data_IF_571813912068
#
_entry.id   IF_571813912068
#
_cell.length_a   1.000
_cell.length_b   1.000
_cell.length_c   1.000
_cell.angle_alpha   90.00
_cell.angle_beta   90.00
_cell.angle_gamma   90.00
#
_symmetry.space_group_name_H-M   'P 1'
#
loop_
_entity.id
_entity.type
_entity.pdbx_description
1 polymer ?
#
# COMPACT_ATOMS: atom_id res chain seq x y z
N UNK A 1 -9.08 -15.20 -33.28
CA UNK A 1 -9.67 -14.79 -32.67
C UNK A 1 -10.66 -15.94 -31.99
N UNK A 2 -10.63 -16.04 -30.43
CA UNK A 2 -11.20 -17.17 -29.90
C UNK A 2 -13.00 -16.35 -30.18
N UNK A 3 -13.57 -17.77 -29.94
CA UNK A 3 -15.01 -17.48 -29.85
C UNK A 3 -15.64 -16.89 -28.96
N UNK A 4 -16.96 -15.84 -28.92
CA UNK A 4 -17.15 -15.36 -27.46
C UNK A 4 -18.04 -16.72 -26.25
N UNK A 5 -18.21 -17.81 -27.14
CA UNK A 5 -18.87 -18.62 -26.91
C UNK A 5 -18.27 -19.63 -25.62
N UNK A 6 -16.57 -19.79 -26.73
CA UNK A 6 -15.68 -20.10 -25.79
C UNK A 6 -15.01 -19.70 -24.51
N UNK A 7 -15.52 -18.19 -24.44
CA UNK A 7 -14.95 -17.39 -23.47
C UNK A 7 -16.01 -17.54 -22.25
N UNK A 8 -17.14 -17.32 -22.60
CA UNK A 8 -17.86 -17.87 -21.56
C UNK A 8 -17.73 -19.58 -20.74
N UNK A 9 -17.69 -20.62 -21.46
CA UNK A 9 -17.44 -21.93 -20.90
C UNK A 9 -16.26 -21.96 -20.17
N UNK A 10 -15.22 -21.61 -20.74
CA UNK A 10 -14.09 -21.92 -20.13
C UNK A 10 -13.86 -21.71 -18.49
N UNK A 11 -13.24 -22.64 -17.50
CA UNK A 11 -12.52 -22.75 -16.55
C UNK A 11 -11.65 -22.33 -15.75
N UNK A 12 -10.66 -21.37 -16.68
CA UNK A 12 -9.23 -20.96 -16.26
C UNK A 12 -9.74 -19.66 -15.50
N UNK A 13 -8.84 -19.88 -14.03
CA UNK A 13 -8.62 -19.02 -13.32
C UNK A 13 -8.92 -17.49 -13.90
N UNK A 14 -8.14 -17.21 -14.61
CA UNK A 14 -8.49 -15.64 -15.01
C UNK A 14 -9.82 -15.08 -15.38
N UNK A 15 -10.40 -16.27 -16.07
CA UNK A 15 -12.16 -15.74 -16.93
C UNK A 15 -12.85 -15.85 -15.66
N UNK A 16 -12.85 -17.31 -14.78
CA UNK A 16 -13.98 -17.35 -13.88
C UNK A 16 -13.74 -16.27 -13.04
N UNK A 17 -12.70 -15.64 -12.35
CA UNK A 17 -12.98 -14.63 -11.39
C UNK A 17 -13.08 -13.03 -12.24
N UNK A 18 -12.54 -12.67 -13.28
CA UNK A 18 -13.07 -11.98 -14.47
C UNK A 18 -14.62 -11.98 -14.41
N UNK A 19 -15.41 -13.12 -14.95
CA UNK A 19 -17.11 -13.36 -15.00
C UNK A 19 -17.23 -13.14 -13.72
N UNK A 20 -16.48 -13.54 -12.32
CA UNK A 20 -17.24 -13.13 -10.86
C UNK A 20 -17.34 -11.76 -10.72
N UNK A 21 -16.23 -10.95 -11.05
CA UNK A 21 -15.87 -9.71 -10.90
C UNK A 21 -17.17 -8.74 -11.79
N UNK A 22 -17.30 -9.10 -12.83
CA UNK A 22 -18.35 -8.28 -13.77
C UNK A 22 -19.72 -8.71 -13.31
N UNK A 23 -20.06 -9.69 -12.75
CA UNK A 23 -21.30 -9.66 -12.45
C UNK A 23 -21.55 -9.05 -10.58
N UNK A 24 -20.74 -9.25 -10.09
CA UNK A 24 -20.78 -9.12 -8.43
C UNK A 24 -20.45 -7.34 -8.19
N UNK A 25 -19.61 -6.92 -9.14
CA UNK A 25 -19.88 -5.65 -9.25
C UNK A 25 -20.00 -4.83 -10.45
N UNK A 26 -20.88 -4.95 -11.34
CA UNK A 26 -21.58 -4.73 -12.42
C UNK A 26 -21.91 -3.14 -11.94
N UNK A 27 -23.47 -2.67 -11.23
CA UNK A 27 -23.64 -1.34 -11.21
C UNK A 27 -22.51 -0.72 -10.68
N UNK A 28 -21.08 -0.94 -9.85
CA UNK A 28 -20.56 -0.25 -9.60
C UNK A 28 -19.12 -0.25 -10.94
N UNK A 29 -18.72 -0.36 -11.78
CA UNK A 29 -18.46 -0.76 -12.96
C UNK A 29 -18.91 0.19 -13.65
N UNK A 30 -20.33 -0.34 -14.16
CA UNK A 30 -21.48 0.57 -14.84
C UNK A 30 -20.77 2.07 -14.90
N UNK A 31 -21.17 2.75 -13.39
CA UNK A 31 -21.13 3.62 -12.89
C UNK A 31 -19.76 4.43 -13.16
N UNK A 32 -19.01 3.99 -12.84
CA UNK A 32 -17.19 4.48 -12.58
C UNK A 32 -16.77 4.07 -14.44
N UNK A 33 -17.45 3.18 -15.08
CA UNK A 33 -16.59 3.31 -17.00
C UNK A 33 -15.75 2.94 -17.13
N UNK A 34 -14.84 2.38 -15.59
CA UNK A 34 -13.57 1.30 -15.74
C UNK A 34 -13.24 0.48 -14.73
N UNK A 35 -12.48 -0.32 -14.99
CA UNK A 35 -12.23 -1.37 -14.02
C UNK A 35 -10.41 -1.05 -13.32
N UNK A 36 -10.41 -1.12 -12.21
CA UNK A 36 -9.29 -0.77 -11.78
C UNK A 36 -8.70 -1.72 -11.16
N UNK A 37 -7.58 -2.53 -10.95
CA UNK A 37 -7.07 -3.60 -10.00
C UNK A 37 -5.83 -2.93 -9.59
N UNK A 38 -5.30 -3.60 -8.40
CA UNK A 38 -4.17 -3.07 -7.69
C UNK A 38 -3.10 -3.89 -7.27
N UNK A 39 -2.01 -3.70 -7.47
CA UNK A 39 -1.26 -4.89 -6.64
C UNK A 39 -0.34 -4.44 -5.67
N UNK A 40 0.36 -4.81 -4.73
CA UNK A 40 1.25 -4.12 -3.82
C UNK A 40 2.75 -4.36 -3.64
N UNK A 41 3.93 -3.37 -3.17
CA UNK A 41 5.25 -3.93 -3.31
C UNK A 41 5.90 -3.31 -2.15
N UNK A 42 6.47 -3.83 -1.24
CA UNK A 42 7.19 -3.72 -0.01
C UNK A 42 8.89 -3.45 -0.61
N UNK A 43 9.17 -1.94 -0.91
CA UNK A 43 10.47 -1.84 -1.50
C UNK A 43 11.40 -1.71 -0.14
N UNK A 44 11.69 -2.54 0.49
CA UNK A 44 12.17 -3.44 1.79
C UNK A 44 13.49 -3.76 1.18
N UNK A 45 13.56 -4.36 -0.29
CA UNK A 45 14.24 -5.62 -0.92
C UNK A 45 13.94 -5.36 -2.49
N UNK A 46 15.30 -5.91 -2.94
CA UNK A 46 15.08 -5.95 -4.25
C UNK A 46 13.97 -6.97 -5.06
N UNK A 47 13.58 -6.75 -6.13
CA UNK A 47 12.09 -7.29 -6.51
C UNK A 47 12.77 -8.84 -7.02
N UNK A 48 12.21 -9.64 -6.39
CA UNK A 48 11.90 -11.23 -7.05
C UNK A 48 10.39 -11.66 -7.41
N UNK A 49 10.85 -12.77 -7.57
CA UNK A 49 9.66 -13.69 -8.11
C UNK A 49 8.12 -13.70 -7.31
N UNK A 50 8.32 -13.30 -6.22
CA UNK A 50 7.26 -12.73 -5.41
C UNK A 50 6.46 -11.51 -6.59
N UNK A 51 6.88 -10.83 -6.54
CA UNK A 51 6.71 -9.36 -6.95
C UNK A 51 6.43 -9.74 -8.31
N UNK A 52 6.96 -10.47 -9.01
CA UNK A 52 6.78 -10.64 -10.31
C UNK A 52 5.25 -11.49 -10.50
N UNK A 53 5.12 -12.29 -9.99
CA UNK A 53 4.09 -13.17 -9.57
C UNK A 53 2.70 -12.09 -9.47
N UNK A 54 2.45 -11.52 -8.04
CA UNK A 54 2.29 -9.98 -8.23
C UNK A 54 1.17 -9.58 -9.20
N UNK A 55 2.14 -9.28 -10.19
CA UNK A 55 1.59 -8.35 -11.51
C UNK A 55 1.44 -9.21 -12.27
N UNK A 56 2.02 -10.17 -12.69
CA UNK A 56 1.70 -11.33 -13.63
C UNK A 56 0.33 -11.92 -13.53
N UNK A 57 0.19 -12.07 -12.43
CA UNK A 57 -1.72 -12.68 -12.27
C UNK A 57 -2.51 -11.81 -12.08
N UNK A 58 -2.34 -10.27 -11.71
CA UNK A 58 -3.57 -9.24 -11.69
C UNK A 58 -2.93 -8.63 -13.55
N UNK A 59 -2.40 -9.46 -14.59
CA UNK A 59 -2.17 -9.18 -15.87
C UNK A 59 -2.76 -10.06 -16.91
N UNK A 60 -2.77 -11.13 -16.21
CA UNK A 60 -3.94 -12.49 -16.53
C UNK A 60 -5.13 -12.11 -16.83
N UNK A 61 -5.67 -11.22 -15.36
CA UNK A 61 -6.94 -10.57 -14.86
C UNK A 61 -7.39 -9.54 -16.11
N UNK A 62 -6.27 -8.44 -16.13
CA UNK A 62 -6.97 -8.02 -17.24
C UNK A 62 -7.04 -8.30 -18.05
N UNK A 63 -6.18 -9.05 -19.00
CA UNK A 63 -6.30 -9.90 -20.41
C UNK A 63 -7.73 -10.35 -20.46
N UNK A 64 -8.02 -11.47 -19.28
CA UNK A 64 -9.67 -11.75 -19.26
C UNK A 64 -10.39 -10.70 -19.20
N UNK A 65 -10.17 -9.86 -18.38
CA UNK A 65 -11.55 -8.64 -18.54
C UNK A 65 -11.38 -7.98 -19.86
N UNK A 66 -10.40 -8.05 -20.58
CA UNK A 66 -10.70 -7.23 -21.68
C UNK A 66 -10.49 -7.98 -22.78
N UNK A 67 -10.92 -9.49 -22.94
CA UNK A 67 -11.37 -10.38 -23.91
C UNK A 67 -13.18 -10.16 -23.57
N UNK A 68 -13.63 -10.17 -22.33
CA UNK A 68 -14.87 -10.33 -21.47
C UNK A 68 -16.01 -8.92 -21.74
N UNK A 69 -14.98 -7.75 -21.78
CA UNK A 69 -15.58 -6.55 -21.11
C UNK A 69 -14.87 -5.47 -22.91
N UNK A 70 -15.50 -4.35 -23.19
CA UNK A 70 -14.69 -3.24 -24.04
C UNK A 70 -14.35 -1.97 -23.06
N UNK A 71 -14.90 -2.42 -21.63
CA UNK A 71 -14.04 -1.57 -20.47
C UNK A 71 -12.30 -0.93 -20.15
N UNK A 72 -12.41 -0.21 -20.50
CA UNK A 72 -11.09 0.52 -20.06
C UNK A 72 -10.26 -0.28 -18.88
N UNK A 73 -9.10 -0.86 -18.53
CA UNK A 73 -8.84 -1.59 -17.50
C UNK A 73 -7.29 -1.08 -17.11
N UNK A 74 -6.96 -0.86 -15.59
CA UNK A 74 -5.94 -0.49 -15.20
C UNK A 74 -5.51 -1.40 -13.83
N UNK A 75 -4.00 -0.82 -13.90
CA UNK A 75 -3.39 -1.69 -13.21
C UNK A 75 -2.40 -0.52 -11.90
N UNK A 76 -3.15 -0.58 -11.02
CA UNK A 76 -1.90 0.25 -9.49
C UNK A 76 -1.22 -0.53 -9.04
N UNK A 77 0.30 -0.16 -9.51
CA UNK A 77 1.27 -0.93 -9.02
C UNK A 77 1.56 -0.05 -7.79
N UNK A 78 1.41 -0.67 -6.34
CA UNK A 78 1.49 0.48 -5.93
C UNK A 78 2.70 0.49 -4.41
N UNK A 79 3.77 0.87 -4.61
CA UNK A 79 4.70 1.01 -3.93
C UNK A 79 4.08 1.17 -2.52
N UNK A 80 4.86 0.48 -1.29
CA UNK A 80 4.47 0.57 0.48
C UNK A 80 6.10 1.34 0.87
N UNK A 81 6.67 2.39 -0.26
CA UNK A 81 7.83 3.06 0.11
C UNK A 81 8.04 3.81 1.41
N UNK A 82 6.66 4.24 2.46
CA UNK A 82 6.63 5.06 3.29
C UNK A 82 6.94 3.85 4.52
N UNK A 83 6.66 2.92 4.26
CA UNK A 83 7.01 1.58 5.47
C UNK A 83 8.64 1.92 6.20
N UNK A 84 8.66 2.18 7.56
CA UNK A 84 9.73 1.69 8.31
C UNK A 84 10.49 0.59 7.86
N UNK A 85 12.00 1.18 7.99
CA UNK A 85 12.68 -0.07 7.41
C UNK A 85 13.13 -1.09 8.63
N UNK A 86 12.28 -2.26 8.48
CA UNK A 86 12.41 -2.77 9.62
C UNK A 86 13.49 -4.01 10.14
N UNK A 87 13.89 -3.91 9.11
CA UNK A 87 15.65 -5.37 9.21
C UNK A 87 16.39 -4.47 8.06
N UNK A 88 17.48 -4.45 8.77
CA UNK A 88 18.88 -4.70 7.14
C UNK A 88 18.95 -5.93 6.62
N UNK A 89 18.64 -6.02 4.95
CA UNK A 89 18.64 -7.69 4.25
C UNK A 89 20.36 -7.43 4.69
N UNK A 90 19.84 -9.02 4.32
CA UNK A 90 21.43 -9.59 4.21
C UNK A 90 22.28 -9.58 3.07
N UNK A 91 21.48 -9.10 2.11
CA UNK A 91 22.25 -8.93 0.70
C UNK A 91 22.59 -7.52 0.06
N UNK A 92 22.17 -6.68 0.90
CA UNK A 92 22.37 -5.31 0.56
C UNK A 92 23.99 -4.44 1.32
N UNK A 93 24.72 -3.72 0.85
CA UNK A 93 25.70 -3.24 1.24
C UNK A 93 25.35 -2.49 1.95
N UNK A 94 26.58 -1.70 2.84
CA UNK A 94 26.95 -0.98 3.36
C UNK A 94 25.48 -0.97 5.00
N UNK A 95 25.48 -2.28 5.31
CA UNK A 95 24.52 -2.46 6.66
C UNK A 95 24.49 -1.52 7.86
N UNK A 96 26.05 -0.65 8.21
CA UNK A 96 25.79 -0.07 9.28
C UNK A 96 25.14 1.14 9.21
N UNK A 97 25.27 1.87 7.63
CA UNK A 97 24.43 3.34 7.23
C UNK A 97 22.63 2.68 7.39
N UNK A 98 22.62 1.18 6.85
CA UNK A 98 21.29 1.18 7.54
C UNK A 98 20.48 1.02 8.27
N UNK A 99 21.29 0.21 9.32
CA UNK A 99 21.40 0.02 10.83
C UNK A 99 20.93 1.58 11.67
N UNK A 100 21.47 2.37 11.45
CA UNK A 100 21.51 3.59 12.14
C UNK A 100 20.04 4.02 11.45
N UNK A 101 19.35 3.83 10.57
CA UNK A 101 18.61 4.15 9.45
C UNK A 101 17.24 3.50 9.55
N UNK A 102 17.38 2.12 11.10
CA UNK A 102 16.03 1.63 10.93
C UNK A 102 14.96 2.03 11.75
N UNK A 103 13.42 1.76 10.95
CA UNK A 103 12.59 2.67 11.23
C UNK A 103 12.00 3.49 10.64
N UNK A 104 12.99 4.36 9.64
CA UNK A 104 12.81 5.26 8.82
C UNK A 104 11.93 4.92 8.27
N UNK A 105 10.97 5.86 7.29
CA UNK A 105 10.63 5.69 5.94
C UNK A 105 11.23 4.99 4.92
N UNK A 106 11.46 4.22 3.96
CA UNK A 106 12.25 3.49 2.91
C UNK A 106 12.80 4.96 2.10
N UNK A 107 12.02 5.72 2.12
CA UNK A 107 11.94 6.91 0.98
C UNK A 107 13.34 8.02 2.05
N UNK A 108 13.36 8.04 3.10
CA UNK A 108 13.78 8.77 3.96
C UNK A 108 15.66 7.85 4.21
N UNK A 109 15.66 6.59 4.01
CA UNK A 109 16.76 5.93 3.93
C UNK A 109 18.00 6.08 2.98
N UNK A 110 18.83 6.58 3.65
CA UNK A 110 20.07 6.68 2.58
C UNK A 110 19.99 5.39 1.61
N UNK A 111 20.30 5.76 0.04
CA UNK A 111 20.79 4.45 -0.64
C UNK A 111 22.13 3.91 -0.37
N UNK A 112 22.08 2.30 0.17
CA UNK A 112 23.09 1.79 0.14
C UNK A 112 24.18 1.41 -1.05
N UNK A 113 23.46 1.55 -2.66
CA UNK A 113 23.91 1.57 -3.42
C UNK A 113 24.68 2.96 -4.11
N UNK A 114 24.28 4.29 -3.54
CA UNK A 114 24.53 5.83 -3.70
C UNK A 114 24.54 5.71 -5.21
N UNK A 115 23.14 5.40 -5.43
CA UNK A 115 22.64 5.54 -7.20
C UNK A 115 21.69 6.26 -7.16
N UNK A 116 20.62 6.22 -6.10
CA UNK A 116 19.57 7.34 -5.63
C UNK A 116 19.53 7.76 -4.29
N UNK A 117 18.57 9.10 -4.34
CA UNK A 117 18.48 9.80 -3.20
C UNK A 117 17.91 8.96 -2.07
N UNK A 118 17.49 7.83 -2.34
CA UNK A 118 17.07 7.10 -0.77
C UNK A 118 16.81 5.31 -1.04
N UNK A 119 16.97 4.60 -0.41
CA UNK A 119 16.64 3.19 -0.52
C UNK A 119 15.72 3.15 -1.18
N UNK A 120 14.53 3.40 -0.52
CA UNK A 120 13.21 3.36 -1.40
C UNK A 120 12.82 3.83 -3.18
N UNK A 121 13.17 4.89 -3.04
CA UNK A 121 13.91 5.49 -4.65
C UNK A 121 14.38 4.00 -5.56
N UNK A 122 15.93 3.71 -4.97
CA UNK A 122 16.66 2.62 -5.68
C UNK A 122 15.96 1.33 -5.84
N UNK A 123 14.78 0.65 -4.92
CA UNK A 123 14.25 -0.22 -4.81
C UNK A 123 12.99 0.03 -5.97
N UNK A 124 12.17 0.92 -6.26
CA UNK A 124 10.80 1.31 -6.62
C UNK A 124 11.52 1.86 -8.38
N UNK A 125 12.90 1.90 -8.73
CA UNK A 125 13.35 2.04 -10.26
C UNK A 125 13.79 0.45 -10.47
N UNK A 126 14.43 -0.25 -9.71
CA UNK A 126 14.58 -1.83 -9.69
C UNK A 126 12.96 -2.16 -10.13
N UNK A 127 11.83 -2.15 -9.50
CA UNK A 127 11.22 -2.47 -9.73
C UNK A 127 10.57 -2.28 -11.04
N UNK A 128 10.21 -0.78 -11.24
CA UNK A 128 9.73 -0.39 -12.47
C UNK A 128 10.45 -1.51 -13.82
N UNK A 129 12.11 -1.01 -13.85
CA UNK A 129 12.56 -1.62 -14.77
C UNK A 129 12.52 -3.17 -14.76
N UNK A 130 12.14 -4.00 -13.53
CA UNK A 130 11.80 -5.50 -13.69
C UNK A 130 10.58 -5.58 -14.70
N UNK A 131 9.47 -4.60 -14.55
CA UNK A 131 8.16 -4.49 -14.39
C UNK A 131 7.77 -4.35 -16.37
N UNK A 132 9.39 -3.53 -16.45
CA UNK A 132 9.10 -2.92 -18.07
C UNK A 132 9.97 -3.81 -18.64
N UNK A 133 10.61 -4.44 -18.46
CA UNK A 133 10.99 -5.91 -18.83
C UNK A 133 10.46 -6.85 -19.33
N UNK A 134 9.62 -7.03 -18.44
CA UNK A 134 8.18 -8.45 -19.04
C UNK A 134 7.09 -7.39 -20.13
N UNK A 135 7.28 -6.13 -20.07
CA UNK A 135 6.53 -5.43 -20.93
C UNK A 135 5.27 -5.46 -20.18
N UNK A 136 5.02 -5.49 -18.90
CA UNK A 136 3.45 -4.77 -18.25
C UNK A 136 3.61 -3.75 -18.53
N UNK A 137 1.84 -3.08 -18.39
CA UNK A 137 1.40 -2.34 -18.60
C UNK A 137 0.28 -1.70 -16.96
N UNK A 138 1.28 -0.91 -16.40
CA UNK A 138 0.73 -0.02 -15.25
C UNK A 138 0.98 1.16 -14.98
N UNK A 139 0.39 1.57 -13.74
CA UNK A 139 0.22 3.17 -13.42
C UNK A 139 1.18 2.74 -11.93
N UNK A 140 2.29 2.85 -11.93
CA UNK A 140 2.98 3.52 -10.49
C UNK A 140 2.24 4.52 -9.84
N UNK A 141 2.22 3.81 -8.09
CA UNK A 141 1.88 5.00 -7.00
C UNK A 141 3.04 4.75 -5.85
N UNK A 142 3.51 5.79 -5.74
CA UNK A 142 4.77 5.51 -4.26
C UNK A 142 3.46 6.33 -2.85
N UNK A 143 3.76 5.26 -1.83
CA UNK A 143 2.75 5.69 -1.00
C UNK A 143 3.59 6.91 -0.24
N UNK A 144 4.58 7.27 -0.50
CA UNK A 144 4.94 8.77 -0.05
C UNK A 144 4.75 9.63 -0.76
N UNK A 145 4.76 9.84 -1.75
CA UNK A 145 4.28 10.61 -2.41
C UNK A 145 2.55 10.87 -2.08
N UNK A 146 1.79 9.53 -2.37
CA UNK A 146 0.59 10.25 -1.94
C UNK A 146 0.10 10.94 -0.92
N UNK A 147 0.53 10.39 0.63
CA UNK A 147 0.52 10.80 1.43
C UNK A 147 0.89 12.21 1.56
N UNK A 148 1.82 12.60 1.71
CA UNK A 148 3.05 13.80 1.51
C UNK A 148 2.04 14.89 0.75
N UNK A 149 1.46 14.65 -0.58
CA UNK A 149 0.09 15.41 -1.68
C UNK A 149 -1.02 15.89 -1.03
N UNK A 150 -1.33 15.27 0.33
CA UNK A 150 -2.57 15.06 0.55
C UNK A 150 -3.44 14.32 0.30
N UNK A 151 -3.02 13.46 -1.17
CA UNK A 151 -4.58 12.66 -1.94
C UNK A 151 -5.13 11.97 -0.66
N UNK A 152 -4.68 11.44 0.29
CA UNK A 152 -5.14 10.34 1.11
C UNK A 152 -5.80 11.24 2.28
N UNK A 153 -5.88 12.52 2.78
CA UNK A 153 -6.49 13.32 3.42
C UNK A 153 -7.94 13.13 3.79
N UNK A 154 -8.99 13.35 2.76
CA UNK A 154 -10.28 12.86 2.88
C UNK A 154 -10.49 11.55 3.58
N UNK A 155 -9.13 10.30 3.10
CA UNK A 155 -9.57 9.00 3.82
C UNK A 155 -9.15 8.88 4.87
N UNK A 156 -8.08 9.60 5.18
CA UNK A 156 -7.82 9.54 7.04
C UNK A 156 -8.33 9.92 7.76
N UNK A 157 -9.02 11.12 7.37
CA UNK A 157 -10.13 12.20 8.01
C UNK A 157 -11.06 10.92 8.13
N UNK A 158 -11.86 10.20 7.46
CA UNK A 158 -13.09 9.16 7.54
C UNK A 158 -12.11 7.94 8.19
N UNK A 159 -11.06 7.65 8.54
CA UNK A 159 -10.57 6.90 9.15
C UNK A 159 -10.89 7.03 10.52
N UNK A 160 -10.18 8.41 10.77
CA UNK A 160 -10.16 9.07 12.13
C UNK A 160 -11.43 8.95 13.00
N UNK A 161 -12.56 9.39 12.31
CA UNK A 161 -13.95 9.87 12.91
C UNK A 161 -14.35 8.48 12.70
N UNK A 162 -13.85 7.10 12.58
CA UNK A 162 -14.32 5.82 12.72
C UNK A 162 -13.25 4.73 13.53
N UNK A 163 -12.21 5.57 14.36
CA UNK A 163 -11.20 4.53 14.99
C UNK A 163 -11.61 3.47 15.51
N UNK A 164 -13.10 3.80 16.49
CA UNK A 164 -13.53 2.83 17.28
C UNK A 164 -13.60 1.64 16.59
N UNK A 165 -14.19 1.68 15.86
CA UNK A 165 -15.80 0.93 15.15
C UNK A 165 -14.34 -0.20 14.39
N UNK A 166 -13.35 0.42 13.72
CA UNK A 166 -11.83 0.09 12.98
C UNK A 166 -10.95 -0.97 14.22
N UNK A 167 -10.68 -0.35 15.23
CA UNK A 167 -10.07 -0.98 16.26
C UNK A 167 -11.25 -2.54 17.10
N UNK A 168 -12.75 -2.26 17.38
CA UNK A 168 -13.57 -3.30 17.63
C UNK A 168 -13.34 -4.67 15.92
N UNK A 169 -13.23 -4.19 15.18
CA UNK A 169 -12.96 -4.92 13.99
C UNK A 169 -11.70 -5.50 13.40
N UNK A 170 -10.66 -4.94 14.45
CA UNK A 170 -9.50 -5.14 14.20
C UNK A 170 -8.53 -6.05 14.76
N UNK A 171 -9.17 -5.33 16.32
CA UNK A 171 -8.37 -5.83 17.68
C UNK A 171 -8.19 -7.64 18.00
N UNK A 172 -9.76 -8.04 17.82
CA UNK A 172 -9.98 -9.64 17.96
C UNK A 172 -9.65 -10.42 16.53
N UNK A 173 -8.49 -10.00 15.82
CA UNK A 173 -8.26 -10.21 14.85
C UNK A 173 -6.47 -10.95 15.11
N UNK A 174 -6.29 -10.29 15.56
CA UNK A 174 -4.75 -9.75 16.34
C UNK A 174 -4.43 -10.56 17.77
N UNK A 175 -3.13 -11.10 17.81
CA UNK A 175 -2.33 -12.32 19.06
C UNK A 175 -2.48 -10.76 20.18
N UNK A 176 -2.75 -11.36 21.76
CA UNK A 176 -2.85 -10.78 22.78
C UNK A 176 -1.65 -9.61 22.65
N UNK A 177 -0.51 -10.03 22.53
CA UNK A 177 0.72 -9.02 22.68
C UNK A 177 0.72 -7.76 21.51
N UNK A 178 0.00 -7.97 20.50
CA UNK A 178 -0.26 -7.47 19.42
C UNK A 178 -1.24 -6.26 19.25
N UNK A 179 -2.44 -6.93 20.33
CA UNK A 179 -3.68 -5.72 20.85
C UNK A 179 -3.04 -4.69 21.87
N UNK A 180 -2.06 -4.99 22.30
CA UNK A 180 -1.59 -3.86 23.32
C UNK A 180 -0.92 -2.86 22.09
N UNK A 181 -0.60 -3.29 21.44
CA UNK A 181 0.52 -2.12 20.46
C UNK A 181 -0.24 -1.60 19.33
N UNK A 182 -1.25 -2.09 19.20
CA UNK A 182 -1.97 -2.27 17.89
C UNK A 182 -2.26 -0.36 17.71
N UNK A 183 -2.18 0.59 16.89
CA UNK A 183 -2.89 1.55 16.40
C UNK A 183 -3.49 1.52 15.02
N UNK A 184 -4.58 1.71 13.88
CA UNK A 184 -4.54 2.15 13.23
C UNK A 184 -3.80 2.99 12.29
N UNK A 185 -2.98 4.10 13.11
CA UNK A 185 -2.39 4.94 12.64
C UNK A 185 -0.91 4.72 13.34
N UNK A 186 0.28 5.27 12.40
CA UNK A 186 1.90 4.89 12.75
C UNK A 186 2.19 6.65 12.38
N UNK A 187 2.43 6.96 13.35
CA UNK A 187 2.72 8.67 13.48
C UNK A 187 4.32 8.27 12.97
N UNK A 188 4.80 9.48 12.41
CA UNK A 188 6.13 9.43 12.24
C UNK A 188 6.69 10.37 13.26
N UNK A 189 7.98 10.09 14.18
CA UNK A 189 8.41 10.66 14.97
C UNK A 189 9.02 12.27 14.55
N UNK A 190 8.55 13.37 14.81
CA UNK A 190 9.14 14.58 14.58
C UNK A 190 10.66 14.58 14.94
N UNK A 191 10.82 14.43 15.84
CA UNK A 191 12.16 14.44 16.06
C UNK A 191 13.48 13.63 15.44
N UNK A 192 12.93 12.06 15.32
CA UNK A 192 13.78 10.94 14.61
C UNK A 192 13.19 10.80 13.04
N UNK A 193 12.09 11.06 12.58
CA UNK A 193 11.48 10.97 11.62
C UNK A 193 11.25 9.22 11.61
N UNK A 194 11.59 8.45 12.83
CA UNK A 194 10.45 7.40 12.27
C UNK A 194 9.25 7.21 12.62
N UNK A 195 9.34 5.53 11.97
CA UNK A 195 7.69 5.34 12.13
C UNK A 195 7.46 4.50 13.16
N UNK A 196 6.59 4.71 14.04
CA UNK A 196 6.61 4.28 15.21
C UNK A 196 5.50 3.71 15.29
N UNK A 197 5.67 2.12 15.60
CA UNK A 197 4.35 1.57 15.89
C UNK A 197 4.04 1.00 17.46
N UNK A 198 3.44 2.02 17.65
CA UNK A 198 3.44 2.63 19.29
C UNK A 198 1.28 2.24 19.26
N UNK A 199 0.87 2.29 20.33
CA UNK A 199 -0.62 2.59 20.48
C UNK A 199 -0.82 4.13 20.77
N UNK A 200 -2.02 4.31 19.97
CA UNK A 200 -2.38 5.67 20.12
C UNK A 200 -3.64 5.71 21.60
N UNK A 201 -2.83 7.00 22.59
CA UNK A 201 -3.68 7.23 23.91
C UNK A 201 -4.85 8.03 23.83
N UNK A 202 -4.83 8.88 22.44
CA UNK A 202 -6.18 9.96 22.47
C UNK A 202 -6.09 10.00 20.82
N UNK A 203 -7.23 10.56 20.10
CA UNK A 203 -7.93 10.82 19.19
C UNK A 203 -8.46 12.48 19.60
N UNK A 204 -7.77 13.55 18.56
CA UNK A 204 -9.32 14.89 18.29
C UNK A 204 -9.30 14.88 17.06
N UNK A 205 -10.53 14.82 16.72
CA UNK A 205 -11.24 14.76 15.43
C UNK A 205 -11.35 16.21 15.03
N UNK A 206 -11.84 17.23 15.90
CA UNK A 206 -11.75 18.27 15.30
C UNK A 206 -10.34 18.74 14.85
N UNK A 207 -9.27 18.98 15.51
CA UNK A 207 -7.89 18.95 15.08
C UNK A 207 -7.37 17.85 13.58
N UNK A 208 -7.58 16.80 13.66
CA UNK A 208 -7.08 15.94 12.66
C UNK A 208 -5.61 15.37 13.54
N UNK A 209 -5.21 15.49 14.54
CA UNK A 209 -4.61 14.73 15.52
C UNK A 209 -4.74 13.62 16.01
N UNK A 210 -3.55 13.05 16.37
CA UNK A 210 -3.16 11.75 17.01
C UNK A 210 -2.53 11.97 18.86
N UNK A 211 -2.78 11.38 19.66
CA UNK A 211 -1.65 11.46 20.31
C UNK A 211 -1.18 10.59 20.86
N UNK A 212 0.21 10.22 21.15
CA UNK A 212 0.54 9.35 21.34
C UNK A 212 1.92 9.70 22.38
N UNK A 213 2.43 8.35 23.19
CA UNK A 213 3.39 8.76 24.06
C UNK A 213 4.76 7.68 23.76
N UNK A 214 5.93 8.37 23.09
CA UNK A 214 7.01 7.88 22.78
C UNK A 214 8.54 8.44 23.71
N UNK A 215 9.32 7.58 24.37
CA UNK A 215 10.50 7.92 25.37
C UNK A 215 9.98 8.46 26.58
N UNK A 216 8.41 8.01 27.14
CA UNK A 216 7.85 9.13 28.02
C UNK A 216 7.80 10.32 27.81
N UNK A 217 7.67 10.95 26.84
CA UNK A 217 7.27 12.03 26.49
C UNK A 217 5.74 11.76 25.73
N UNK A 218 4.58 12.40 26.06
CA UNK A 218 3.46 12.37 25.34
C UNK A 218 3.73 13.75 23.71
N UNK A 219 3.34 13.11 22.96
CA UNK A 219 3.53 13.83 21.51
C UNK A 219 1.61 13.78 20.80
N UNK A 220 2.12 15.11 20.18
CA UNK A 220 0.70 15.34 19.45
C UNK A 220 1.06 15.31 18.14
N UNK A 221 0.00 14.84 16.97
CA UNK A 221 0.69 14.77 15.65
C UNK A 221 -0.54 14.88 14.80
N UNK A 222 -0.21 15.52 13.29
CA UNK A 222 -1.20 15.45 12.82
C UNK A 222 -1.15 13.94 11.59
N UNK A 223 -2.52 13.67 11.70
CA UNK A 223 -2.45 12.09 10.41
C UNK A 223 -2.46 12.82 9.23
N UNK A 224 -2.21 13.98 8.81
CA UNK A 224 -2.36 14.76 7.69
C UNK A 224 -0.90 14.95 6.83
N UNK A 225 -0.92 14.80 5.58
CA UNK A 225 0.22 15.27 4.48
C UNK A 225 1.81 14.49 5.11
N UNK A 226 1.29 13.63 5.18
CA UNK A 226 2.30 12.46 5.21
C UNK A 226 3.01 12.36 7.05
N UNK A 227 2.56 12.68 8.15
CA UNK A 227 2.65 12.78 9.17
C UNK A 227 2.65 11.98 9.96
N UNK A 228 1.54 10.83 9.60
CA UNK A 228 1.12 9.79 10.36
C UNK A 228 1.13 8.95 8.41
N UNK A 229 1.17 7.24 8.85
CA UNK A 229 0.99 6.38 7.65
C UNK A 229 -0.11 5.51 8.49
N UNK A 230 -0.95 4.72 7.72
CA UNK A 230 -1.97 3.08 8.45
C UNK A 230 -1.24 2.24 8.70
N UNK A 231 -1.32 1.38 9.31
CA UNK A 231 -0.87 0.00 9.46
C UNK A 231 -1.56 -0.94 7.88
N UNK A 232 -0.97 -2.02 7.83
CA UNK A 232 -1.47 -2.10 6.48
C UNK A 232 -2.85 -2.69 6.00
N UNK A 233 -3.81 -3.41 7.10
CA UNK A 233 -4.89 -3.77 6.62
C UNK A 233 -5.80 -2.63 6.74
N UNK A 234 -5.55 -1.55 7.42
CA UNK A 234 -6.42 -0.23 7.25
C UNK A 234 -6.00 0.57 6.08
N UNK A 235 -4.23 0.68 5.58
CA UNK A 235 -3.99 1.14 4.65
C UNK A 235 -4.51 0.95 3.39
N UNK A 236 -4.70 -0.65 3.17
CA UNK A 236 -5.45 -1.30 2.26
C UNK A 236 -6.75 -1.51 1.91
N UNK A 237 -7.36 -1.29 3.17
CA UNK A 237 -9.07 -1.03 2.73
C UNK A 237 -9.24 0.56 2.35
N UNK A 238 -8.69 1.61 2.93
CA UNK A 238 -8.52 3.08 2.70
C UNK A 238 -8.25 2.88 0.88
N UNK A 239 -7.17 2.21 0.47
CA UNK A 239 -6.38 2.62 -0.93
C UNK A 239 -7.99 1.96 -1.70
N UNK A 240 -8.67 0.91 -1.02
CA UNK A 240 -9.74 0.18 -2.26
C UNK A 240 -11.22 1.68 -2.37
N UNK A 241 -11.71 2.07 -1.15
CA UNK A 241 -12.49 3.04 -1.27
C UNK A 241 -11.54 4.44 -2.53
N UNK A 242 -10.55 4.72 -2.35
CA UNK A 242 -9.63 6.08 -2.35
C UNK A 242 -9.53 6.06 -4.23
N UNK A 243 -9.41 4.76 -4.44
CA UNK A 243 -8.98 4.94 -6.16
C UNK A 243 -10.01 4.03 -6.62
N UNK A 244 -11.37 3.56 -6.21
CA UNK A 244 -12.41 2.89 -6.73
C UNK A 244 -12.24 1.97 -7.19
N UNK A 245 -11.38 0.84 -6.40
CA UNK A 245 -10.71 -0.27 -6.80
C UNK A 245 -11.60 -1.55 -6.56
#
# INVERSE_FOLDING_TARGET
MIEKDNLNKTSAWPFVEAKKMLRERKSFIEKKGKIILQTGYGPSGLPHIGTFGEVARTSMMVNALNQLTNLPTEIITFSDDMDGLRKVPDNIPQKELLEKNLHKPLTEVPDPFNKFNSFGEHNNAMLKNFLDSFNFKYCFKSSTSLYKSGFFNSSLQIILENYDGIMNIILPTLGKERQKTYSPFLPICPKTGKVLEIPVKKINKDKLTIIFENEGNELETSILDGNCKLQWKVDWAMRWFTFDV
#
